data_IF_364120343287
#
_entry.id   IF_364120343287
#
_cell.length_a   1.000
_cell.length_b   1.000
_cell.length_c   1.000
_cell.angle_alpha   90.00
_cell.angle_beta   90.00
_cell.angle_gamma   90.00
#
_symmetry.space_group_name_H-M   'P 1'
#
loop_
_entity.id
_entity.type
_entity.pdbx_description
1 polymer ?
#
# COMPACT_ATOMS: atom_id res chain seq x y z
N UNK A 1 9.51 -20.12 -16.55
CA UNK A 1 8.54 -19.72 -16.72
C UNK A 1 8.80 -18.40 -16.74
N UNK A 2 8.52 -17.75 -18.09
CA UNK A 2 8.41 -16.58 -17.98
C UNK A 2 6.92 -15.91 -17.89
N UNK A 3 6.65 -15.32 -16.47
CA UNK A 3 5.91 -14.46 -16.17
C UNK A 3 5.79 -12.89 -16.98
N UNK A 4 4.80 -12.89 -17.91
CA UNK A 4 4.20 -11.75 -18.14
C UNK A 4 2.94 -10.82 -17.78
N UNK A 5 3.55 -9.87 -17.34
CA UNK A 5 2.36 -8.82 -16.77
C UNK A 5 1.89 -7.98 -17.81
N UNK A 6 0.19 -7.96 -17.62
CA UNK A 6 -0.64 -7.42 -18.70
C UNK A 6 -1.68 -6.47 -18.03
N UNK A 7 -1.05 -5.35 -18.43
CA UNK A 7 -2.41 -4.58 -17.81
C UNK A 7 -3.83 -3.75 -18.62
N UNK A 8 -4.72 -4.07 -18.00
CA UNK A 8 -6.29 -3.32 -18.53
C UNK A 8 -6.18 -2.02 -18.01
N UNK A 9 -5.73 -1.15 -18.94
CA UNK A 9 -6.15 0.26 -19.13
C UNK A 9 -6.70 1.03 -17.55
N UNK A 10 -5.79 1.58 -16.91
CA UNK A 10 -5.52 2.92 -15.33
C UNK A 10 -5.57 2.67 -14.17
N UNK A 11 -3.99 2.38 -14.32
CA UNK A 11 -2.99 2.42 -13.08
C UNK A 11 -1.91 2.73 -14.05
N UNK A 12 -1.32 3.86 -13.01
CA UNK A 12 -0.03 4.69 -13.85
C UNK A 12 0.86 3.62 -13.29
N UNK A 13 1.95 3.62 -15.35
CA UNK A 13 3.03 2.73 -15.38
C UNK A 13 4.28 2.43 -14.70
N UNK A 14 4.59 3.50 -13.44
CA UNK A 14 5.75 4.16 -13.04
C UNK A 14 6.32 3.44 -11.41
N UNK A 15 5.51 2.42 -11.06
CA UNK A 15 5.58 1.97 -9.74
C UNK A 15 5.69 0.13 -9.80
N UNK A 16 5.47 -0.45 -10.81
CA UNK A 16 5.61 -1.85 -11.14
C UNK A 16 6.24 -2.25 -12.25
N UNK A 17 7.11 -0.88 -12.51
CA UNK A 17 8.01 -1.41 -13.94
C UNK A 17 9.35 -1.37 -13.57
N UNK A 18 9.68 -2.74 -13.66
CA UNK A 18 11.05 -3.24 -14.57
C UNK A 18 12.13 -3.14 -13.24
N UNK A 19 12.48 -2.54 -12.02
CA UNK A 19 13.23 -2.69 -10.95
C UNK A 19 13.52 -3.30 -10.28
N UNK A 20 12.10 -3.25 -9.21
CA UNK A 20 11.31 -3.75 -8.13
C UNK A 20 10.91 -5.17 -8.08
N UNK A 21 10.45 -5.59 -8.65
CA UNK A 21 10.31 -6.72 -9.39
C UNK A 21 11.85 -7.76 -9.09
N UNK A 22 12.55 -7.28 -9.84
CA UNK A 22 13.92 -8.25 -10.06
C UNK A 22 14.46 -8.24 -8.78
N UNK A 23 14.65 -6.80 -7.93
CA UNK A 23 15.08 -7.20 -6.36
C UNK A 23 14.25 -8.02 -5.58
N UNK A 24 12.94 -8.31 -5.90
CA UNK A 24 12.30 -8.76 -4.45
C UNK A 24 12.19 -10.27 -4.98
N UNK A 25 11.91 -10.99 -6.69
CA UNK A 25 11.87 -12.07 -6.96
C UNK A 25 12.88 -12.55 -8.20
N UNK A 26 14.08 -12.08 -8.05
CA UNK A 26 15.01 -12.07 -9.48
C UNK A 26 13.98 -11.96 -10.75
N UNK A 27 13.19 -11.69 -10.42
CA UNK A 27 12.13 -11.66 -11.83
C UNK A 27 11.91 -10.38 -12.52
N UNK A 28 12.17 -10.48 -14.17
CA UNK A 28 11.78 -9.32 -14.96
C UNK A 28 10.09 -9.91 -15.64
N UNK A 29 9.48 -9.08 -14.68
CA UNK A 29 8.36 -8.72 -16.01
C UNK A 29 8.07 -8.03 -16.83
N UNK A 30 7.57 -8.11 -17.59
CA UNK A 30 7.25 -7.04 -18.71
C UNK A 30 5.93 -6.32 -18.73
N UNK A 31 5.89 -5.15 -19.11
CA UNK A 31 4.05 -4.63 -19.14
C UNK A 31 3.61 -4.42 -20.21
N UNK A 32 2.47 -5.19 -20.16
CA UNK A 32 1.43 -4.83 -21.74
C UNK A 32 0.26 -4.40 -21.53
N UNK A 33 -0.22 -3.26 -22.28
CA UNK A 33 -1.76 -2.98 -22.31
C UNK A 33 -2.18 -4.13 -22.98
N UNK A 34 -3.35 -4.31 -22.55
CA UNK A 34 -4.64 -5.41 -23.19
C UNK A 34 -6.21 -4.95 -22.39
N UNK A 35 -6.80 -5.29 -23.35
CA UNK A 35 -8.28 -5.24 -22.78
C UNK A 35 -8.61 -6.74 -22.62
N UNK A 36 -7.96 -8.04 -22.50
CA UNK A 36 -8.09 -9.29 -21.89
C UNK A 36 -6.95 -9.85 -21.30
N UNK A 37 -6.97 -10.94 -20.60
CA UNK A 37 -6.01 -11.52 -19.96
C UNK A 37 -5.08 -12.54 -21.24
N UNK A 38 -4.14 -12.25 -20.68
CA UNK A 38 -3.48 -13.55 -21.40
C UNK A 38 -2.79 -14.49 -20.57
N UNK A 39 -2.72 -15.54 -21.48
CA UNK A 39 -1.85 -16.86 -21.13
C UNK A 39 -0.83 -16.86 -20.23
N UNK A 40 -1.00 -17.54 -18.84
CA UNK A 40 0.06 -17.60 -17.74
C UNK A 40 0.70 -16.11 -17.13
N UNK A 41 -0.55 -14.93 -17.40
CA UNK A 41 -0.21 -13.97 -16.78
C UNK A 41 -0.99 -12.95 -15.78
N UNK A 42 -0.10 -11.99 -14.97
CA UNK A 42 -1.02 -11.51 -13.90
C UNK A 42 -1.55 -10.00 -14.86
N UNK A 43 -3.19 -10.45 -14.64
CA UNK A 43 -3.98 -9.43 -15.18
C UNK A 43 -4.71 -8.27 -14.30
N UNK A 44 -4.11 -7.40 -14.61
CA UNK A 44 -5.11 -6.15 -13.47
C UNK A 44 -6.41 -5.68 -14.69
N UNK A 45 -7.17 -5.33 -13.60
CA UNK A 45 -8.14 -4.52 -14.54
C UNK A 45 -9.21 -4.05 -13.03
N UNK A 46 -9.88 -2.83 -13.69
CA UNK A 46 -10.81 -1.65 -13.13
C UNK A 46 -12.37 -2.47 -12.99
N UNK A 47 -13.04 -3.23 -12.38
CA UNK A 47 -14.50 -3.02 -11.48
C UNK A 47 -15.09 -2.71 -11.71
N UNK A 48 -16.27 -2.83 -11.43
CA UNK A 48 -17.76 -1.77 -11.02
C UNK A 48 -17.21 -1.70 -9.42
N UNK A 49 -17.20 -0.18 -8.99
CA UNK A 49 -17.44 -0.36 -7.89
C UNK A 49 -18.24 -0.93 -6.95
N UNK A 50 -19.47 -0.59 -7.28
CA UNK A 50 -20.82 -0.60 -6.49
C UNK A 50 -20.82 -2.46 -6.20
N UNK A 51 -19.74 -3.32 -6.71
CA UNK A 51 -19.56 -4.55 -6.48
C UNK A 51 -19.11 -4.74 -5.08
N UNK A 52 -18.59 -3.74 -4.12
CA UNK A 52 -18.28 -3.92 -3.40
C UNK A 52 -18.75 -3.57 -2.03
N UNK A 53 -18.42 -4.10 -0.74
CA UNK A 53 -19.39 -3.82 0.03
C UNK A 53 -17.97 -3.53 1.16
N UNK A 54 -18.25 -2.32 2.39
CA UNK A 54 -17.27 -2.60 3.60
C UNK A 54 -17.81 -3.73 4.62
N UNK A 55 -17.29 -3.72 5.93
CA UNK A 55 -17.43 -4.37 6.94
C UNK A 55 -18.66 -4.39 7.53
N UNK A 56 -19.59 -3.04 7.16
CA UNK A 56 -21.16 -2.87 7.72
C UNK A 56 -22.05 -2.61 6.35
N UNK A 57 -21.49 -3.64 5.27
CA UNK A 57 -22.60 -3.83 4.00
C UNK A 57 -22.34 -2.29 3.02
N UNK A 58 -22.18 -1.13 3.54
CA UNK A 58 -21.89 -0.02 2.81
C UNK A 58 -21.03 -0.06 1.53
N UNK A 59 -21.53 0.16 0.17
CA UNK A 59 -20.95 0.17 -0.67
C UNK A 59 -19.27 0.65 -0.89
N UNK A 60 -18.63 -0.05 -1.04
CA UNK A 60 -17.05 0.92 -0.93
C UNK A 60 -16.13 0.81 -2.32
N UNK A 61 -15.77 1.91 -2.57
CA UNK A 61 -14.36 2.18 -3.51
C UNK A 61 -13.21 1.73 -3.30
N UNK A 62 -13.21 1.07 -1.98
CA UNK A 62 -12.04 0.16 -1.19
C UNK A 62 -11.73 -1.24 -1.49
N UNK A 63 -12.90 -1.45 -2.16
CA UNK A 63 -12.37 -3.37 -2.64
C UNK A 63 -11.48 -3.63 -4.19
N UNK A 64 -11.46 -5.22 -3.49
CA UNK A 64 -10.89 -5.83 -4.67
C UNK A 64 -11.65 -7.36 -4.74
N UNK A 65 -11.35 -7.86 -5.96
CA UNK A 65 -11.45 -9.50 -5.95
C UNK A 65 -10.38 -9.72 -6.44
N UNK A 66 -9.33 -11.12 -6.25
CA UNK A 66 -8.47 -11.50 -6.45
C UNK A 66 -8.62 -13.12 -6.98
N UNK A 67 -7.92 -13.51 -8.09
CA UNK A 67 -8.43 -15.44 -8.36
C UNK A 67 -7.26 -15.63 -9.43
N UNK A 68 -7.34 -16.58 -8.96
CA UNK A 68 -5.70 -17.55 -9.12
C UNK A 68 -6.43 -18.88 -9.44
N UNK A 69 -5.93 -19.10 -11.07
CA UNK A 69 -5.91 -20.70 -11.41
C UNK A 69 -5.35 -20.52 -12.75
N UNK A 70 -5.18 -22.06 -13.14
CA UNK A 70 -4.36 -22.68 -14.07
C UNK A 70 -3.77 -21.68 -15.41
N UNK A 71 -4.88 -20.43 -16.11
CA UNK A 71 -4.57 -19.44 -16.59
C UNK A 71 -3.80 -18.16 -16.00
N UNK A 72 -3.70 -18.02 -15.05
CA UNK A 72 -2.64 -16.85 -14.46
C UNK A 72 -3.84 -16.49 -13.29
N UNK A 73 -3.21 -14.80 -12.52
CA UNK A 73 -3.73 -14.39 -11.19
C UNK A 73 -4.60 -12.99 -12.00
N UNK A 74 -5.46 -13.22 -11.94
CA UNK A 74 -6.68 -12.22 -12.01
C UNK A 74 -7.26 -11.19 -10.91
N UNK A 75 -6.36 -9.27 -10.69
CA UNK A 75 -7.40 -8.92 -10.30
C UNK A 75 -7.92 -7.75 -10.43
N UNK A 76 -9.12 -7.50 -10.06
CA UNK A 76 -10.20 -6.64 -10.70
C UNK A 76 -10.25 -5.63 -8.97
N UNK A 77 -10.41 -4.79 -9.24
CA UNK A 77 -10.81 -3.57 -8.16
C UNK A 77 -11.32 -2.35 -8.73
N UNK A 78 -12.17 -1.94 -7.46
CA UNK A 78 -13.02 -0.76 -7.58
C UNK A 78 -12.40 0.72 -7.90
N UNK A 79 -10.98 0.66 -7.45
CA UNK A 79 -10.02 1.70 -7.96
C UNK A 79 -8.57 1.47 -8.06
N UNK A 80 -7.75 2.13 -9.07
CA UNK A 80 -6.27 1.60 -9.39
C UNK A 80 -5.59 1.96 -8.15
N UNK A 81 -5.68 2.34 -7.06
CA UNK A 81 -4.97 2.08 -6.17
C UNK A 81 -5.35 1.09 -5.18
N UNK A 82 -6.86 0.19 -5.28
CA UNK A 82 -7.10 -0.79 -5.01
C UNK A 82 -6.84 -2.10 -5.71
N UNK A 83 -6.79 -2.23 -6.56
CA UNK A 83 -5.94 -2.83 -7.53
C UNK A 83 -4.45 -2.88 -7.41
N UNK A 84 -4.20 -1.77 -7.16
CA UNK A 84 -2.38 -1.54 -6.93
C UNK A 84 -2.27 -2.54 -5.18
N UNK A 85 -3.07 -2.30 -4.43
CA UNK A 85 -3.35 -3.02 -3.21
C UNK A 85 -3.45 -4.57 -3.21
N UNK A 86 -4.14 -5.09 -4.34
CA UNK A 86 -4.15 -6.58 -4.73
C UNK A 86 -3.25 -6.89 -5.50
N UNK A 87 -1.80 -6.67 -6.11
CA UNK A 87 -0.66 -6.89 -6.11
C UNK A 87 -0.13 -7.03 -4.63
N UNK A 88 -0.09 -6.07 -3.81
CA UNK A 88 0.45 -6.43 -2.38
C UNK A 88 0.37 -7.90 -1.51
N UNK A 89 -0.58 -8.17 -1.94
CA UNK A 89 -1.55 -9.25 -1.35
C UNK A 89 -0.77 -10.52 -2.33
N UNK A 90 -0.90 -10.53 -3.15
CA UNK A 90 0.13 -11.46 -4.47
C UNK A 90 1.41 -11.26 -3.80
N UNK A 91 1.77 -10.29 -3.84
CA UNK A 91 3.36 -10.86 -3.37
C UNK A 91 3.52 -11.09 -1.79
N UNK A 92 2.52 -10.76 -0.79
CA UNK A 92 2.41 -11.27 0.69
C UNK A 92 2.62 -12.64 0.69
N UNK A 93 1.46 -13.28 -0.36
CA UNK A 93 1.74 -14.40 -0.26
C UNK A 93 2.58 -15.23 -0.89
N UNK A 94 3.39 -14.67 -1.99
CA UNK A 94 4.48 -15.56 -2.44
C UNK A 94 5.55 -15.63 -1.50
N UNK A 95 5.61 -14.59 -0.68
CA UNK A 95 6.71 -14.56 0.25
C UNK A 95 6.43 -15.48 1.55
N UNK A 96 5.05 -15.53 1.05
CA UNK A 96 5.13 -17.15 2.46
C UNK A 96 5.61 -18.10 2.02
N UNK A 97 6.28 -18.02 0.88
CA UNK A 97 6.06 -19.65 0.07
C UNK A 97 7.38 -19.78 -0.47
N UNK A 98 8.50 -19.65 0.30
CA UNK A 98 9.91 -19.46 -0.42
C UNK A 98 10.64 -20.62 -1.48
N UNK A 99 10.21 -21.64 -1.31
CA UNK A 99 10.38 -23.01 -1.59
C UNK A 99 9.45 -23.28 -2.89
N UNK A 100 8.45 -22.52 -3.07
CA UNK A 100 7.71 -22.84 -4.07
C UNK A 100 6.57 -21.62 -4.19
N UNK A 101 7.11 -20.71 -5.04
CA UNK A 101 6.35 -19.42 -5.17
C UNK A 101 4.76 -19.53 -5.78
N UNK A 102 4.58 -20.56 -6.60
CA UNK A 102 3.13 -21.22 -6.36
C UNK A 102 1.86 -20.13 -5.77
N UNK A 103 1.14 -20.04 -6.07
CA UNK A 103 -0.02 -19.30 -5.65
C UNK A 103 -0.85 -20.25 -5.65
N UNK A 104 -1.54 -20.84 -4.60
CA UNK A 104 -3.05 -21.91 -4.50
C UNK A 104 -4.11 -21.03 -5.39
N UNK A 105 -4.84 -21.83 -6.14
CA UNK A 105 -5.80 -21.69 -6.80
C UNK A 105 -7.11 -21.38 -5.53
N UNK A 106 -8.04 -20.76 -6.39
CA UNK A 106 -8.72 -20.08 -5.42
C UNK A 106 -8.92 -18.83 -5.93
N UNK A 107 -10.16 -17.94 -5.02
CA UNK A 107 -10.60 -16.74 -5.20
C UNK A 107 -10.95 -15.69 -3.77
N UNK A 108 -10.34 -14.84 -3.73
CA UNK A 108 -10.55 -13.75 -2.42
C UNK A 108 -11.71 -12.64 -2.72
N UNK A 109 -12.01 -12.11 -2.05
CA UNK A 109 -12.41 -10.73 -1.98
C UNK A 109 -11.68 -9.84 -0.83
N UNK A 110 -11.31 -8.90 -1.23
CA UNK A 110 -10.88 -8.10 -0.07
C UNK A 110 -11.05 -6.74 0.20
N UNK A 111 -11.62 -6.07 1.27
CA UNK A 111 -12.17 -5.42 1.50
C UNK A 111 -11.80 -4.77 3.04
N UNK A 112 -12.04 -3.05 3.04
CA UNK A 112 -11.59 -2.50 4.21
C UNK A 112 -12.66 -2.80 5.26
N UNK A 113 -12.55 -2.63 6.66
CA UNK A 113 -12.99 -2.73 7.61
C UNK A 113 -13.22 -1.10 8.07
N UNK A 114 -12.73 -0.32 8.19
CA UNK A 114 -12.63 0.57 8.15
C UNK A 114 -11.90 1.66 7.31
N UNK A 115 -12.32 3.07 6.97
CA UNK A 115 -12.21 3.79 5.58
C UNK A 115 -10.47 4.72 6.01
N UNK A 116 -10.83 4.42 7.47
CA UNK A 116 -9.32 5.42 7.93
C UNK A 116 -8.62 4.65 8.88
N UNK A 117 -7.63 4.15 8.20
CA UNK A 117 -6.13 3.67 8.81
C UNK A 117 -4.99 4.08 9.04
N UNK A 118 -4.89 4.75 10.35
CA UNK A 118 -3.46 5.24 9.34
C UNK A 118 -2.23 5.42 11.01
N UNK A 119 -1.20 5.59 10.78
CA UNK A 119 -0.24 5.93 11.96
C UNK A 119 0.16 7.29 12.14
N UNK A 120 0.74 7.85 13.23
CA UNK A 120 1.69 8.83 13.65
C UNK A 120 2.80 8.87 13.91
N UNK A 121 3.68 10.16 13.52
CA UNK A 121 4.56 9.41 13.75
C UNK A 121 4.93 11.02 14.23
N UNK A 122 5.81 10.97 15.16
CA UNK A 122 6.39 11.94 15.67
C UNK A 122 7.68 12.10 15.46
N UNK A 123 7.23 13.61 14.52
CA UNK A 123 8.74 14.25 13.98
C UNK A 123 9.07 15.29 14.36
N UNK A 124 8.64 16.08 15.36
CA UNK A 124 9.13 17.00 16.19
C UNK A 124 10.15 16.96 17.50
N UNK A 125 10.25 15.67 18.31
CA UNK A 125 11.14 15.25 19.31
C UNK A 125 12.45 14.96 18.40
N UNK A 126 12.55 13.97 17.32
CA UNK A 126 13.24 13.90 16.51
C UNK A 126 13.39 14.04 14.76
N UNK A 127 14.62 14.30 14.01
CA UNK A 127 14.40 14.99 12.82
C UNK A 127 14.96 13.08 11.49
N UNK A 128 13.50 13.52 11.02
CA UNK A 128 13.54 12.34 10.04
C UNK A 128 14.16 12.88 8.67
N UNK A 129 14.90 12.21 7.68
CA UNK A 129 15.02 12.52 6.11
C UNK A 129 13.85 12.38 5.97
N UNK A 130 13.95 12.76 4.98
CA UNK A 130 12.89 12.96 3.32
C UNK A 130 12.77 11.24 3.16
N UNK A 131 14.17 10.88 2.67
CA UNK A 131 14.25 9.43 2.04
C UNK A 131 13.48 8.73 3.40
N UNK A 132 13.29 8.67 4.58
CA UNK A 132 12.80 8.06 5.11
C UNK A 132 11.63 7.81 5.12
N UNK A 133 10.92 9.01 5.58
CA UNK A 133 9.37 9.36 5.10
C UNK A 133 9.05 8.89 4.00
N UNK A 134 9.89 8.80 2.98
CA UNK A 134 8.99 8.56 1.40
C UNK A 134 8.89 6.98 1.70
N UNK A 135 10.11 6.09 2.06
CA UNK A 135 10.18 4.57 2.71
C UNK A 135 9.32 4.20 3.43
N UNK A 136 8.73 5.04 4.41
CA UNK A 136 7.88 4.94 5.48
C UNK A 136 6.58 4.86 4.81
N UNK A 137 6.02 5.59 3.98
CA UNK A 137 4.83 6.00 3.19
C UNK A 137 4.67 4.65 2.35
N UNK A 138 5.59 3.76 1.75
CA UNK A 138 5.70 2.84 1.19
C UNK A 138 5.64 1.50 1.91
N UNK A 139 6.03 1.51 3.13
CA UNK A 139 5.68 0.72 3.93
C UNK A 139 4.70 0.40 4.20
N UNK A 140 4.00 1.29 4.44
CA UNK A 140 2.60 1.51 5.28
C UNK A 140 1.84 1.19 4.57
N UNK A 141 1.75 1.49 3.12
CA UNK A 141 1.05 0.86 2.06
C UNK A 141 0.99 -0.56 1.63
N UNK A 142 2.10 -1.35 2.12
CA UNK A 142 2.25 -2.31 1.84
C UNK A 142 1.60 -2.82 2.84
N UNK A 143 1.27 -2.49 3.98
CA UNK A 143 0.02 -3.04 4.72
C UNK A 143 -1.55 -2.55 4.69
N UNK A 144 -1.50 -1.69 3.49
CA UNK A 144 -3.15 -1.29 3.48
C UNK A 144 -3.02 0.08 4.12
N UNK A 145 -2.75 0.58 5.07
CA UNK A 145 -2.76 1.74 5.55
C UNK A 145 -3.02 3.22 4.55
N UNK A 146 -4.03 3.93 4.82
CA UNK A 146 -4.25 5.10 3.78
C UNK A 146 -3.90 6.67 4.44
N UNK A 147 -3.50 6.62 5.79
CA UNK A 147 -3.63 7.77 6.74
C UNK A 147 -2.03 8.09 7.34
N UNK A 148 -1.00 8.69 6.98
CA UNK A 148 0.07 9.46 7.95
C UNK A 148 -0.55 10.85 8.01
N UNK A 149 -0.05 10.52 9.88
CA UNK A 149 0.06 11.74 10.49
C UNK A 149 0.95 12.39 11.09
N UNK A 150 2.05 13.41 11.32
CA UNK A 150 3.20 13.52 10.77
C UNK A 150 2.69 14.86 11.65
N UNK A 151 3.21 14.48 13.28
CA UNK A 151 3.34 15.31 14.26
C UNK A 151 4.60 16.36 13.87
N UNK A 152 4.39 17.82 14.01
CA UNK A 152 5.77 18.76 13.57
C UNK A 152 6.34 19.57 14.80
N UNK A 153 5.27 19.89 15.72
CA UNK A 153 5.80 20.65 16.20
C UNK A 153 5.29 20.25 17.99
N UNK A 154 6.01 19.97 18.84
CA UNK A 154 6.12 19.38 20.13
C UNK A 154 6.94 19.90 21.39
N UNK A 155 6.63 20.29 22.15
CA UNK A 155 7.96 20.36 23.47
C UNK A 155 8.96 18.71 24.15
N UNK A 156 10.09 19.46 24.60
CA UNK A 156 10.89 18.21 25.09
C UNK A 156 10.42 18.39 26.95
N UNK A 157 9.12 18.63 27.46
CA UNK A 157 8.34 18.40 28.41
C UNK A 157 9.57 17.16 29.23
N UNK A 158 10.37 17.25 29.92
CA UNK A 158 10.62 16.44 30.91
C UNK A 158 12.23 15.63 30.00
N UNK A 159 13.38 16.47 29.68
CA UNK A 159 14.37 16.42 29.30
C UNK A 159 15.20 16.98 30.32
N UNK A 160 16.32 15.87 31.01
CA UNK A 160 17.30 16.09 31.73
C UNK A 160 17.80 16.71 31.73
N UNK A 161 18.05 17.73 30.43
CA UNK A 161 19.00 19.11 30.18
C UNK A 161 18.55 20.40 29.97
N UNK A 162 17.20 20.25 30.66
CA UNK A 162 16.37 21.18 30.57
C UNK A 162 15.70 21.32 32.00
N UNK A 163 16.19 22.45 32.68
CA UNK A 163 15.01 22.99 34.37
C UNK A 163 13.64 22.83 33.62
N UNK A 164 13.16 23.07 35.13
CA UNK A 164 11.29 23.29 34.66
C UNK A 164 10.97 24.50 34.27
N UNK A 165 11.63 25.94 34.62
CA UNK A 165 11.28 27.10 34.03
C UNK A 165 11.64 26.94 32.33
N UNK A 166 13.13 26.73 32.09
CA UNK A 166 13.21 26.34 30.73
C UNK A 166 12.74 25.76 30.17
N UNK A 167 11.62 24.32 30.07
CA UNK A 167 11.07 23.62 30.19
C UNK A 167 9.67 24.37 29.86
N UNK A 168 9.32 25.33 30.63
CA UNK A 168 7.88 25.85 30.68
C UNK A 168 8.09 27.35 29.79
N UNK A 169 9.64 27.47 29.48
CA UNK A 169 9.69 29.06 28.65
C UNK A 169 10.31 28.17 27.00
N UNK A 170 10.24 27.27 26.87
CA UNK A 170 9.79 27.02 25.50
C UNK A 170 8.58 26.65 24.92
N UNK A 171 8.14 28.22 24.08
CA UNK A 171 7.07 28.18 23.51
C UNK A 171 6.08 27.51 22.80
N UNK A 172 6.13 26.13 23.03
CA UNK A 172 5.52 25.04 22.24
C UNK A 172 3.94 25.01 22.23
N UNK A 173 3.37 26.36 22.09
CA UNK A 173 1.31 26.40 22.64
C UNK A 173 0.92 25.82 21.77
N UNK A 174 0.96 26.01 20.11
CA UNK A 174 0.65 25.45 18.98
C UNK A 174 1.51 23.79 18.78
N UNK A 175 0.41 23.12 18.61
CA UNK A 175 0.35 21.61 18.67
C UNK A 175 -0.30 21.46 17.02
N UNK A 176 1.24 21.24 16.22
CA UNK A 176 1.24 21.58 14.46
C UNK A 176 1.22 19.76 14.09
N UNK A 177 0.28 19.25 13.15
CA UNK A 177 0.30 18.04 12.37
C UNK A 177 -0.18 18.66 11.26
N UNK A 178 0.35 17.43 10.80
CA UNK A 178 0.07 17.31 9.24
C UNK A 178 -0.72 15.64 8.78
N UNK A 179 -1.31 16.15 8.24
CA UNK A 179 -2.50 14.34 8.43
C UNK A 179 -2.16 14.27 6.26
N UNK A 180 -1.88 13.66 6.07
CA UNK A 180 -1.92 12.95 4.27
C UNK A 180 -2.64 11.64 4.20
N UNK A 181 -3.01 11.88 3.37
CA UNK A 181 -4.03 10.22 2.50
C UNK A 181 -2.85 9.90 1.54
N UNK A 182 -2.12 8.53 1.86
CA UNK A 182 -1.26 8.13 0.82
C UNK A 182 -1.82 6.89 0.23
#
# INVERSE_FOLDING_TARGET
MKLKLLFAIAATPALLGGQENEAVFGIRLEVEESNSPGESSIYLTLGDESAYTDAAGWPTSEGYSLTTNGSGIFITGASSLVVWWGTWTVLQQAALREDDPGLPYGSANDMLGWGERGMMLDAARNYYPRTFLIEMCSYMSFFKQNIFHLHLSDNLFNSKNYSREQSLGLDAWFRFGLTMKI
#
